data_IF_927204286493
#
_entry.id   IF_927204286493
#
_cell.length_a   1.000
_cell.length_b   1.000
_cell.length_c   1.000
_cell.angle_alpha   90.00
_cell.angle_beta   90.00
_cell.angle_gamma   90.00
#
_symmetry.space_group_name_H-M   'P 1'
#
loop_
_entity.id
_entity.type
_entity.pdbx_description
1 polymer ?
#
# COMPACT_ATOMS: atom_id res chain seq x y z
N UNK A 1 -22.05 -0.34 12.36
CA UNK A 1 -22.62 0.75 13.31
C UNK A 1 -21.95 1.84 13.33
N UNK A 2 -22.89 3.47 13.18
CA UNK A 2 -22.08 4.70 13.06
C UNK A 2 -21.59 5.09 14.34
N UNK A 3 -22.52 4.51 15.78
CA UNK A 3 -22.21 4.96 16.91
C UNK A 3 -20.73 4.60 17.54
N UNK A 4 -20.41 3.31 17.14
CA UNK A 4 -19.57 2.64 17.18
C UNK A 4 -17.63 3.56 16.96
N UNK A 5 -18.12 3.78 15.62
CA UNK A 5 -16.78 4.39 15.01
C UNK A 5 -16.96 6.10 15.33
N UNK A 6 -17.53 6.80 15.81
CA UNK A 6 -17.99 8.10 16.69
C UNK A 6 -17.41 7.85 18.39
N UNK A 7 -17.93 7.02 18.63
CA UNK A 7 -17.38 6.19 20.05
C UNK A 7 -16.03 6.77 19.81
N UNK A 8 -15.32 5.54 19.15
CA UNK A 8 -13.57 5.41 18.98
C UNK A 8 -12.87 6.40 18.82
N UNK A 9 -13.80 7.24 17.46
CA UNK A 9 -13.29 8.76 17.35
C UNK A 9 -12.98 9.73 18.48
N UNK A 10 -14.02 9.51 19.71
CA UNK A 10 -13.88 10.51 20.64
C UNK A 10 -12.81 10.03 21.72
N UNK A 11 -12.72 8.29 21.94
CA UNK A 11 -11.87 8.06 22.29
C UNK A 11 -10.93 8.16 22.03
N UNK A 12 -10.36 8.26 20.94
CA UNK A 12 -8.61 8.65 20.08
C UNK A 12 -8.32 9.77 20.87
N UNK A 13 -9.40 11.01 20.68
CA UNK A 13 -9.43 12.27 21.22
C UNK A 13 -8.89 12.63 22.38
N UNK A 14 -9.41 11.74 23.29
CA UNK A 14 -9.11 11.98 24.47
C UNK A 14 -7.60 11.30 24.31
N UNK A 15 -7.65 10.54 24.04
CA UNK A 15 -6.09 9.88 24.68
C UNK A 15 -4.97 10.73 23.77
N UNK A 16 -5.14 11.57 23.03
CA UNK A 16 -4.25 12.12 22.05
C UNK A 16 -4.36 13.73 22.91
N UNK A 17 -5.17 13.78 24.07
CA UNK A 17 -5.07 15.20 24.67
C UNK A 17 -4.89 14.73 25.67
N UNK A 18 -4.50 13.40 26.46
CA UNK A 18 -4.36 13.30 27.80
C UNK A 18 -2.60 12.85 27.55
N UNK A 19 -1.27 14.06 27.91
CA UNK A 19 -0.56 13.73 27.56
C UNK A 19 0.42 12.71 28.40
N UNK A 20 -0.47 12.79 29.61
CA UNK A 20 0.17 11.58 30.92
C UNK A 20 0.14 10.27 30.13
N UNK A 21 -0.84 9.93 29.49
CA UNK A 21 -1.12 8.65 29.33
C UNK A 21 -0.01 8.07 27.94
N UNK A 22 0.31 9.26 26.79
CA UNK A 22 1.52 9.29 26.33
C UNK A 22 2.71 8.89 26.47
N UNK A 23 2.82 9.56 27.75
CA UNK A 23 4.24 9.22 29.18
C UNK A 23 4.53 7.84 29.32
N UNK A 24 3.43 7.18 29.42
CA UNK A 24 3.37 5.97 29.37
C UNK A 24 3.94 4.73 28.78
N UNK A 25 2.91 5.09 26.97
CA UNK A 25 3.12 4.36 26.28
C UNK A 25 4.87 4.67 25.80
N UNK A 26 5.49 5.52 25.77
CA UNK A 26 6.86 5.92 25.59
C UNK A 26 7.93 4.72 25.93
N UNK A 27 7.50 4.53 27.16
CA UNK A 27 8.45 3.57 28.35
C UNK A 27 7.81 2.29 27.75
N UNK A 28 7.41 1.94 26.90
CA UNK A 28 7.02 0.66 26.34
C UNK A 28 8.58 0.20 25.40
N UNK A 29 9.37 -0.62 25.73
CA UNK A 29 10.30 -1.15 24.86
C UNK A 29 10.20 -1.42 23.34
N UNK A 30 11.34 -0.86 22.75
CA UNK A 30 11.02 -0.97 21.03
C UNK A 30 10.59 -2.77 20.15
N UNK A 31 11.47 -3.20 21.08
CA UNK A 31 10.82 -4.97 20.72
C UNK A 31 9.71 -5.00 20.58
N UNK A 32 8.75 -4.90 21.61
CA UNK A 32 7.47 -4.93 22.35
C UNK A 32 6.71 -4.17 20.62
N UNK A 33 7.13 -2.95 20.73
CA UNK A 33 6.70 -2.19 19.43
C UNK A 33 6.65 -2.61 17.84
N UNK A 34 8.11 -3.25 17.99
CA UNK A 34 8.31 -4.27 16.61
C UNK A 34 7.55 -5.38 16.92
N UNK A 35 7.67 -6.20 17.77
CA UNK A 35 6.27 -7.28 17.86
C UNK A 35 4.36 -7.01 17.49
N UNK A 36 3.98 -5.79 17.88
CA UNK A 36 2.67 -5.12 17.65
C UNK A 36 3.00 -5.41 16.05
N UNK A 37 3.68 -4.52 15.91
CA UNK A 37 3.70 -4.18 13.92
C UNK A 37 3.60 -5.20 13.02
N UNK A 38 4.85 -6.14 13.58
CA UNK A 38 4.61 -8.09 13.00
C UNK A 38 3.32 -8.25 12.57
N UNK A 39 2.52 -8.22 13.76
CA UNK A 39 1.29 -8.56 14.11
C UNK A 39 -0.04 -7.60 13.28
N UNK A 40 -0.01 -6.29 13.45
CA UNK A 40 -0.43 -5.51 12.64
C UNK A 40 -0.38 -5.33 11.40
N UNK A 41 0.55 -5.55 10.76
CA UNK A 41 1.04 -5.62 9.21
C UNK A 41 0.40 -7.07 8.52
N UNK A 42 0.92 -8.17 9.25
CA UNK A 42 0.31 -9.66 9.24
C UNK A 42 -1.11 -9.94 8.95
N UNK A 43 -1.73 -8.91 9.55
CA UNK A 43 -3.55 -9.16 9.40
C UNK A 43 -3.67 -7.77 8.54
N UNK A 44 -2.84 -7.04 8.32
CA UNK A 44 -3.32 -6.12 6.87
C UNK A 44 -2.92 -6.57 6.04
N UNK A 45 -1.78 -7.26 5.41
CA UNK A 45 -1.58 -8.25 4.51
C UNK A 45 -2.79 -9.17 4.21
N UNK A 46 -3.04 -9.72 5.55
CA UNK A 46 -3.88 -11.05 5.42
C UNK A 46 -5.30 -10.44 4.69
N UNK A 47 -5.63 -9.44 5.07
CA UNK A 47 -6.84 -8.37 4.24
C UNK A 47 -7.15 -8.47 3.07
N UNK A 48 -5.70 -7.83 2.70
CA UNK A 48 -5.26 -7.60 0.95
C UNK A 48 -4.97 -9.32 0.10
N UNK A 49 -4.61 -10.29 1.00
CA UNK A 49 -4.54 -10.94 -0.03
C UNK A 49 -5.97 -12.32 -0.10
N UNK A 50 -6.78 -11.76 1.13
CA UNK A 50 -8.68 -11.97 0.70
C UNK A 50 -8.80 -11.24 -0.31
N UNK A 51 -8.49 -10.38 -0.58
CA UNK A 51 -9.50 -9.66 -1.85
C UNK A 51 -9.26 -10.36 -2.96
N UNK A 52 -8.06 -10.68 -3.36
CA UNK A 52 -7.19 -11.57 -4.40
C UNK A 52 -8.01 -13.25 -4.80
N UNK A 53 -9.12 -13.44 -3.54
CA UNK A 53 -9.91 -14.62 -3.51
C UNK A 53 -11.47 -14.28 -4.86
N UNK A 54 -11.34 -12.94 -5.04
CA UNK A 54 -12.55 -12.41 -5.99
C UNK A 54 -12.20 -12.62 -7.02
N UNK A 55 -10.68 -13.07 -7.44
CA UNK A 55 -9.82 -12.95 -8.74
C UNK A 55 -9.73 -14.30 -9.10
N UNK A 56 -10.23 -14.84 -10.52
CA UNK A 56 -10.13 -16.09 -11.19
C UNK A 56 -8.35 -16.15 -11.44
N UNK A 57 -7.37 -16.57 -10.18
CA UNK A 57 -6.07 -17.01 -10.20
C UNK A 57 -5.65 -18.02 -11.01
N UNK A 58 -6.40 -18.87 -11.83
CA UNK A 58 -6.95 -20.12 -12.53
C UNK A 58 -6.50 -19.56 -14.14
N UNK A 59 -6.57 -18.36 -14.62
CA UNK A 59 -5.97 -17.76 -15.87
C UNK A 59 -4.90 -17.04 -15.78
N UNK A 60 -4.38 -17.19 -16.34
CA UNK A 60 -2.75 -16.41 -16.61
C UNK A 60 -2.66 -15.35 -16.79
N UNK A 61 -3.75 -14.79 -17.42
CA UNK A 61 -4.01 -13.92 -17.86
C UNK A 61 -3.29 -12.78 -16.41
N UNK A 62 -5.12 -12.68 -15.36
CA UNK A 62 -4.95 -12.20 -14.23
C UNK A 62 -3.43 -12.63 -13.04
N UNK A 63 -3.18 -13.89 -13.26
CA UNK A 63 -1.93 -13.68 -12.43
C UNK A 63 -0.59 -13.36 -12.95
N UNK A 64 -0.65 -13.24 -14.38
CA UNK A 64 0.64 -12.23 -14.56
C UNK A 64 0.31 -11.09 -14.87
N UNK A 65 -0.25 -10.29 -14.37
CA UNK A 65 -1.40 -8.91 -14.41
C UNK A 65 -0.71 -8.69 -12.96
N UNK A 66 -1.06 -9.57 -11.49
CA UNK A 66 -1.26 -9.19 -9.99
C UNK A 66 0.84 -9.71 -10.29
N UNK A 67 1.66 -10.88 -10.42
CA UNK A 67 2.51 -10.77 -10.42
C UNK A 67 3.65 -9.73 -11.28
N UNK A 68 3.41 -9.18 -12.76
CA UNK A 68 4.32 -8.16 -12.70
C UNK A 68 4.13 -6.76 -12.08
N UNK A 69 2.48 -6.26 -11.80
CA UNK A 69 2.51 -5.25 -11.15
C UNK A 69 3.30 -5.46 -9.44
N UNK A 70 3.03 -6.35 -8.99
CA UNK A 70 3.62 -6.16 -7.23
C UNK A 70 5.03 -6.45 -7.97
N UNK A 71 5.80 -7.25 -8.71
CA UNK A 71 7.45 -6.75 -8.85
C UNK A 71 7.63 -5.39 -9.15
N UNK A 72 7.07 -4.80 -10.48
CA UNK A 72 7.44 -3.36 -10.35
C UNK A 72 7.19 -2.72 -9.30
N UNK A 73 6.08 -2.65 -8.12
CA UNK A 73 5.68 -1.74 -7.37
C UNK A 73 6.83 -1.49 -6.58
N UNK A 74 7.55 -3.03 -6.56
CA UNK A 74 8.91 -3.11 -5.75
C UNK A 74 10.24 -2.99 -6.19
N UNK A 75 9.94 -2.77 -7.28
CA UNK A 75 11.53 -2.33 -8.04
C UNK A 75 11.29 -1.24 -8.30
N UNK A 76 10.43 -0.36 -8.37
CA UNK A 76 10.70 0.94 -9.02
C UNK A 76 10.97 2.05 -7.98
N UNK A 77 10.42 1.56 -6.80
CA UNK A 77 10.40 2.55 -5.72
C UNK A 77 12.43 2.08 -4.66
N UNK A 78 13.06 1.12 -5.34
CA UNK A 78 14.01 0.90 -4.75
C UNK A 78 15.17 1.20 -6.05
N UNK A 79 14.77 1.27 -7.07
CA UNK A 79 15.62 2.31 -8.33
C UNK A 79 15.69 3.79 -8.00
N UNK A 80 14.37 5.09 -7.40
CA UNK A 80 14.33 5.99 -7.31
C UNK A 80 15.02 5.69 -6.12
N UNK A 81 15.27 5.69 -4.93
CA UNK A 81 15.79 6.03 -3.78
C UNK A 81 17.59 5.69 -4.12
N UNK A 82 17.60 4.68 -5.07
CA UNK A 82 19.22 5.01 -5.42
C UNK A 82 19.95 5.72 -6.68
N UNK A 83 19.00 6.51 -6.98
CA UNK A 83 19.07 7.61 -8.07
C UNK A 83 17.97 8.19 -7.80
N UNK A 84 18.54 9.70 -6.82
CA UNK A 84 17.54 11.06 -6.49
C UNK A 84 17.35 11.92 -7.48
N UNK A 85 18.60 12.01 -8.16
CA UNK A 85 18.47 12.61 -9.28
C UNK A 85 18.19 12.20 -10.71
N UNK A 86 17.46 10.95 -10.74
CA UNK A 86 17.10 10.09 -11.98
C UNK A 86 16.23 10.53 -12.83
N UNK A 87 15.39 11.49 -12.30
CA UNK A 87 13.64 12.24 -13.14
C UNK A 87 14.54 13.65 -13.08
N UNK A 88 14.66 13.78 -14.38
CA UNK A 88 15.16 15.58 -14.31
C UNK A 88 14.01 16.06 -15.80
N UNK A 89 12.90 16.45 -15.74
CA UNK A 89 11.86 17.13 -16.51
C UNK A 89 12.22 18.25 -17.06
N UNK A 90 13.21 19.14 -16.22
CA UNK A 90 13.85 20.61 -16.34
C UNK A 90 12.53 21.37 -15.91
N UNK A 91 11.42 20.57 -15.15
CA UNK A 91 10.64 21.68 -13.96
C UNK A 91 10.47 20.76 -12.69
N UNK A 92 11.22 21.82 -11.92
CA UNK A 92 11.56 21.32 -9.72
C UNK A 92 10.18 20.57 -9.92
N UNK A 93 9.11 21.49 -9.93
CA UNK A 93 7.99 21.32 -9.34
C UNK A 93 7.09 19.72 -9.67
N UNK A 94 7.22 19.47 -10.92
CA UNK A 94 6.78 18.61 -11.79
C UNK A 94 7.32 16.90 -11.08
N UNK A 95 8.90 17.14 -10.78
CA UNK A 95 10.16 16.26 -10.87
C UNK A 95 9.64 15.90 -9.30
N UNK A 96 9.59 16.67 -8.23
CA UNK A 96 9.53 16.44 -6.87
C UNK A 96 7.89 15.06 -7.39
N UNK A 97 7.09 15.94 -7.82
CA UNK A 97 5.52 14.94 -7.72
C UNK A 97 6.09 14.00 -7.81
N UNK A 98 6.41 13.73 -9.20
CA UNK A 98 7.10 12.47 -9.80
C UNK A 98 7.65 11.18 -9.26
N UNK A 99 8.78 11.84 -8.65
CA UNK A 99 9.57 11.54 -7.86
C UNK A 99 8.98 11.07 -6.40
N UNK A 100 7.75 11.13 -5.50
CA UNK A 100 6.87 10.72 -4.61
C UNK A 100 5.73 9.87 -4.86
N UNK A 101 5.35 10.12 -6.51
CA UNK A 101 4.66 9.14 -6.97
C UNK A 101 5.50 7.91 -7.30
N UNK A 102 6.39 7.65 -7.81
CA UNK A 102 7.17 6.42 -8.37
C UNK A 102 8.12 5.87 -7.13
N UNK A 103 8.26 6.94 -6.03
CA UNK A 103 8.57 6.28 -4.90
C UNK A 103 7.74 5.62 -4.18
N UNK A 104 6.55 5.88 -3.94
CA UNK A 104 5.41 5.28 -3.73
C UNK A 104 5.18 3.89 -4.28
N UNK A 105 5.33 2.66 -3.46
CA UNK A 105 5.62 1.26 -4.54
C UNK A 105 3.94 0.93 -4.68
N UNK A 106 2.93 1.10 -3.38
CA UNK A 106 1.46 0.82 -3.79
C UNK A 106 0.74 1.61 -4.95
N UNK A 107 1.02 3.15 -4.74
CA UNK A 107 0.53 3.56 -6.27
C UNK A 107 0.81 3.35 -7.16
N UNK A 108 2.13 2.77 -7.62
CA UNK A 108 3.19 1.94 -8.96
C UNK A 108 2.68 0.50 -9.19
N UNK A 109 2.21 0.19 -7.86
CA UNK A 109 1.94 -1.52 -8.34
C UNK A 109 0.29 -1.19 -9.33
N UNK A 110 -1.03 -0.31 -7.95
CA UNK A 110 -2.29 0.20 -8.87
C UNK A 110 -1.97 0.69 -10.04
N UNK A 111 -1.49 1.48 -10.31
CA UNK A 111 -0.72 2.38 -11.51
C UNK A 111 -1.04 1.14 -12.56
N UNK A 112 0.44 0.65 -12.88
CA UNK A 112 0.80 -0.78 -13.38
C UNK A 112 -0.36 -1.49 -13.39
N UNK A 113 -0.87 -2.44 -12.38
CA UNK A 113 -2.14 -2.82 -12.27
C UNK A 113 -3.03 -3.09 -13.31
N UNK A 114 -3.53 -1.62 -13.05
CA UNK A 114 -4.71 -0.83 -14.21
C UNK A 114 -4.34 -0.71 -15.71
N UNK A 115 -3.15 -0.35 -15.69
CA UNK A 115 -2.24 -0.12 -17.32
C UNK A 115 -2.22 -1.57 -17.89
N UNK A 116 -2.08 -2.66 -17.60
CA UNK A 116 -2.24 -4.07 -17.72
C UNK A 116 -3.38 -4.75 -17.96
N UNK A 117 -4.25 -4.49 -16.93
CA UNK A 117 -5.97 -5.15 -16.88
C UNK A 117 -6.27 -4.16 -18.46
N UNK A 118 -6.08 -3.33 -18.72
CA UNK A 118 -6.30 -2.10 -19.82
C UNK A 118 -5.94 -2.30 -21.14
N UNK A 119 -4.71 -2.68 -21.27
CA UNK A 119 -4.24 -3.54 -22.20
C UNK A 119 -4.21 -4.72 -22.96
N UNK A 120 -3.89 -5.66 -21.71
CA UNK A 120 -4.07 -6.91 -22.34
C UNK A 120 -6.08 -7.27 -21.98
N UNK A 121 -6.21 -7.13 -23.36
CA UNK A 121 -8.16 -7.54 -23.76
C UNK A 121 -8.45 -9.12 -23.35
N UNK A 122 -9.26 -9.17 -22.59
CA UNK A 122 -9.86 -10.44 -21.88
C UNK A 122 -10.89 -10.78 -23.53
N UNK A 123 -10.42 -12.38 -23.88
CA UNK A 123 -11.26 -13.32 -24.58
C UNK A 123 -12.36 -13.06 -24.07
N UNK A 124 -13.72 -12.98 -24.71
CA UNK A 124 -15.07 -12.70 -24.04
C UNK A 124 -15.37 -14.29 -23.95
N UNK A 125 -14.90 -15.68 -23.78
CA UNK A 125 -15.12 -16.85 -23.70
C UNK A 125 -15.08 -16.77 -22.43
N UNK A 126 -14.33 -16.08 -21.73
CA UNK A 126 -14.27 -16.20 -20.26
C UNK A 126 -15.51 -15.62 -19.18
N UNK A 127 -16.56 -15.09 -19.65
CA UNK A 127 -17.50 -14.84 -19.62
C UNK A 127 -18.96 -15.90 -19.14
N UNK A 128 -19.05 -17.01 -19.91
CA UNK A 128 -20.01 -18.33 -19.55
C UNK A 128 -19.32 -18.87 -18.53
#
# INVERSE_FOLDING_TARGET
>A
SRLILQGCGVIYVLFAVLGKLNAAFITIPYSVLGGTMILYYGIFFGVILSQLQFVNLNDTRNLAILGISVLVGFMLPHWVEKRPDGLNTGIEGLDRTLTMLAANGVFVAGFVACFLDNTVSGILISRL
#
